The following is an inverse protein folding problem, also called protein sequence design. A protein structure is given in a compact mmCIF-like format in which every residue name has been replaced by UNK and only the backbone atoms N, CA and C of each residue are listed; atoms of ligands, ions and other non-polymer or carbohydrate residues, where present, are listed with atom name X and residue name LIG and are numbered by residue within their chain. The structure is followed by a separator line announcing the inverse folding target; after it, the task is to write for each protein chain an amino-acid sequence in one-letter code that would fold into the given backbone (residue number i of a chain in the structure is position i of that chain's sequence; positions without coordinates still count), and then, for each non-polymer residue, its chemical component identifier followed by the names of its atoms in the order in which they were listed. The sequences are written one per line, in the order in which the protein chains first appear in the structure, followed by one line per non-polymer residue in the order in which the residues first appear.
data_IF_598843257436
#
_entry.id   IF_598843257436
#
_cell.length_a   1.000
_cell.length_b   1.000
_cell.length_c   1.000
_cell.angle_alpha   90.00
_cell.angle_beta   90.00
_cell.angle_gamma   90.00
#
_symmetry.space_group_name_H-M   'P 1'
#
loop_
_entity.id
_entity.type
_entity.pdbx_description
1 polymer ?
#
# COMPACT_ATOMS: atom_id res chain seq x y z
N UNK A 1 -6.54 -12.80 7.28
CA UNK A 1 -7.87 -12.90 7.76
C UNK A 1 -8.38 -11.62 7.22
N UNK A 2 -10.12 -11.66 6.96
CA UNK A 2 -10.56 -10.58 6.28
C UNK A 2 -11.80 -10.73 6.18
N UNK A 3 -12.37 -9.62 6.08
CA UNK A 3 -14.41 -9.73 5.59
C UNK A 3 -15.08 -10.11 6.92
N UNK A 4 -14.66 -9.47 8.11
CA UNK A 4 -15.20 -9.65 9.39
C UNK A 4 -15.19 -8.47 10.31
N UNK A 5 -15.60 -8.35 11.22
CA UNK A 5 -16.03 -7.19 11.85
C UNK A 5 -14.75 -6.83 12.82
N UNK A 6 -13.47 -7.55 13.02
CA UNK A 6 -12.71 -7.17 13.48
C UNK A 6 -11.67 -6.29 12.38
N UNK A 7 -12.21 -6.62 11.31
CA UNK A 7 -11.16 -5.91 9.94
C UNK A 7 -11.80 -5.10 9.21
N UNK A 8 -13.32 -4.31 9.53
CA UNK A 8 -14.22 -3.50 9.36
C UNK A 8 -14.48 -4.12 7.73
N UNK A 9 -15.04 -5.46 7.76
CA UNK A 9 -15.27 -6.13 6.68
C UNK A 9 -14.44 -5.78 5.52
N UNK A 10 -13.48 -5.35 5.75
CA UNK A 10 -12.16 -4.89 4.34
C UNK A 10 -11.63 -6.74 3.71
N UNK A 11 -11.58 -7.09 2.39
CA UNK A 11 -10.99 -7.98 2.42
C UNK A 11 -9.99 -8.29 2.79
N UNK A 12 -8.89 -9.60 3.03
CA UNK A 12 -7.80 -9.45 3.29
C UNK A 12 -7.14 -9.11 2.51
N UNK A 13 -5.44 -8.37 2.57
CA UNK A 13 -4.73 -7.67 2.06
C UNK A 13 -3.81 -8.53 0.74
N UNK A 14 -3.59 -8.57 -0.56
CA UNK A 14 -3.02 -9.11 -1.14
C UNK A 14 -1.69 -9.32 -0.85
N UNK A 15 -1.05 -10.85 -1.13
CA UNK A 15 0.39 -11.09 -0.89
C UNK A 15 1.43 -10.56 -1.24
N UNK A 16 1.12 -9.54 -2.32
CA UNK A 16 2.45 -8.94 -2.82
C UNK A 16 1.90 -7.00 -2.57
N UNK A 17 1.32 -6.72 -1.46
CA UNK A 17 1.35 -5.17 -1.42
C UNK A 17 2.28 -4.62 -0.38
N UNK A 18 2.62 -3.64 -0.82
CA UNK A 18 3.81 -2.65 0.51
C UNK A 18 2.87 -1.57 0.27
N UNK A 19 2.20 -1.87 1.60
CA UNK A 19 1.15 -0.48 2.20
C UNK A 19 1.98 0.85 3.02
N UNK A 20 2.05 1.77 2.18
CA UNK A 20 2.59 2.89 2.08
C UNK A 20 2.03 4.03 2.63
N UNK A 21 2.72 4.79 3.53
CA UNK A 21 2.17 6.03 3.89
C UNK A 21 2.68 7.28 2.99
N UNK A 22 1.26 8.35 3.42
CA UNK A 22 1.64 9.46 2.55
C UNK A 22 2.92 10.08 2.09
N UNK A 23 4.25 10.05 3.40
CA UNK A 23 5.64 10.66 3.25
C UNK A 23 6.43 9.83 2.40
N UNK A 24 5.99 8.28 2.01
CA UNK A 24 6.49 7.52 0.78
C UNK A 24 6.24 7.47 -0.67
N UNK A 25 4.80 8.14 -0.83
CA UNK A 25 4.04 8.56 -1.77
C UNK A 25 5.06 9.76 -2.56
N UNK A 26 4.96 10.84 -1.33
CA UNK A 26 5.84 12.47 -1.54
C UNK A 26 7.24 11.80 -2.24
N UNK A 27 7.84 10.98 -1.20
CA UNK A 27 9.42 10.87 -1.51
C UNK A 27 9.77 10.34 -2.84
N UNK A 28 8.60 9.44 -3.53
CA UNK A 28 8.70 9.15 -4.80
C UNK A 28 8.23 9.73 -5.78
N UNK A 29 7.57 11.18 -5.29
CA UNK A 29 7.40 11.98 -6.15
C UNK A 29 6.04 12.34 -6.87
N UNK A 30 4.82 10.93 -6.54
CA UNK A 30 3.93 10.95 -7.19
C UNK A 30 3.16 12.27 -6.70
N UNK A 31 2.81 12.49 -8.08
CA UNK A 31 1.41 13.83 -8.03
C UNK A 31 0.09 13.25 -6.76
N UNK A 32 -0.44 13.73 -5.98
CA UNK A 32 -1.62 13.48 -5.12
C UNK A 32 -2.66 12.47 -5.77
N UNK A 33 -3.05 13.31 -7.24
CA UNK A 33 -4.06 12.44 -8.00
C UNK A 33 -3.56 11.39 -8.77
N UNK A 34 -2.98 10.88 -8.70
CA UNK A 34 -2.80 9.71 -9.22
C UNK A 34 -1.96 8.45 -7.85
N UNK A 35 -2.44 8.71 -6.70
CA UNK A 35 -2.40 7.95 -5.59
C UNK A 35 -3.94 7.18 -5.76
N UNK A 36 -2.93 5.69 -5.12
CA UNK A 36 -3.80 4.47 -5.09
C UNK A 36 -3.28 3.36 -5.37
N UNK A 37 -2.87 2.97 -6.14
CA UNK A 37 -2.15 1.46 -6.52
C UNK A 37 -0.54 1.98 -7.44
N UNK A 38 0.08 1.70 -7.52
CA UNK A 38 0.94 1.36 -8.18
C UNK A 38 2.24 0.39 -8.47
N UNK A 39 2.89 -0.38 -9.53
CA UNK A 39 3.74 -0.99 -9.75
C UNK A 39 5.29 -0.77 -9.18
N UNK A 40 5.78 -1.01 -7.78
CA UNK A 40 7.18 -0.98 -7.30
C UNK A 40 7.88 -2.41 -7.42
N UNK A 41 9.37 -1.77 -7.42
CA UNK A 41 9.96 -3.11 -6.67
C UNK A 41 10.60 -2.56 -5.59
N UNK A 42 10.86 -3.33 -4.82
CA UNK A 42 11.82 -3.00 -3.34
C UNK A 42 12.55 -4.32 -2.98
N UNK A 43 13.84 -4.09 -2.52
CA UNK A 43 14.76 -4.69 -1.91
C UNK A 43 15.36 -4.35 -0.53
N UNK A 44 15.14 -5.62 0.11
CA UNK A 44 15.88 -4.92 1.93
C UNK A 44 17.34 -3.68 1.22
N UNK A 45 17.71 -2.94 2.13
CA UNK A 45 18.59 -2.12 1.80
C UNK A 45 19.72 -2.11 2.41
N UNK A 46 20.51 -3.53 2.47
CA UNK A 46 21.81 -4.15 2.50
C UNK A 46 22.51 -2.86 2.22
#
# INVERSE_FOLDING_TARGET
MGCNSDHDYQPPCPNNIVDAWKVVWKALGVIESDWGEMDIYWSDTN
#
